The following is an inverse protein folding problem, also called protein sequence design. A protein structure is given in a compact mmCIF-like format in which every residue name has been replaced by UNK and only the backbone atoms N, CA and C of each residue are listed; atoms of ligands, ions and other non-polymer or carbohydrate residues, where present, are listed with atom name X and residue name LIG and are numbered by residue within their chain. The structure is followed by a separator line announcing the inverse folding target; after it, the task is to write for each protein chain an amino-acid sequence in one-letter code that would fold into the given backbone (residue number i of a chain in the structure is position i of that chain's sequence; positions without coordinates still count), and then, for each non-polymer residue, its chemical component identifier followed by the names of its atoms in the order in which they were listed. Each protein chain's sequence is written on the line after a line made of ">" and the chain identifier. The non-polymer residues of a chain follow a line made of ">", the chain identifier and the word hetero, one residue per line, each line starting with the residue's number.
data_IF_607530271102
#
_entry.id   IF_607530271102
#
_cell.length_a   1.000
_cell.length_b   1.000
_cell.length_c   1.000
_cell.angle_alpha   90.00
_cell.angle_beta   90.00
_cell.angle_gamma   90.00
#
_symmetry.space_group_name_H-M   'P 1'
#
loop_
_entity.id
_entity.type
_entity.pdbx_description
1 polymer ?
#
# COMPACT_ATOMS: atom_id res chain seq x y z
N UNK A 1 60.79 -21.47 -56.08
CA UNK A 1 59.43 -20.56 -56.90
C UNK A 1 58.06 -21.34 -56.05
N UNK A 2 57.14 -20.27 -56.47
CA UNK A 2 55.64 -20.71 -55.60
C UNK A 2 55.55 -21.53 -54.65
N UNK A 3 54.15 -21.26 -54.01
CA UNK A 3 53.11 -20.26 -54.25
C UNK A 3 52.27 -20.20 -53.30
N UNK A 4 51.88 -18.77 -52.92
CA UNK A 4 50.28 -18.66 -52.16
C UNK A 4 49.20 -18.76 -53.02
N UNK A 5 48.50 -19.70 -51.65
CA UNK A 5 46.77 -19.63 -52.79
C UNK A 5 46.24 -19.35 -51.18
N UNK A 6 45.12 -18.84 -51.33
CA UNK A 6 44.39 -18.78 -50.65
C UNK A 6 43.01 -19.16 -51.04
N UNK A 7 41.94 -19.28 -49.96
CA UNK A 7 40.53 -19.84 -50.25
C UNK A 7 39.83 -19.21 -49.10
N UNK A 8 38.92 -18.36 -48.53
CA UNK A 8 38.07 -17.75 -49.16
C UNK A 8 36.64 -18.64 -48.66
N UNK A 9 35.94 -17.85 -48.50
CA UNK A 9 34.31 -18.43 -48.72
C UNK A 9 33.64 -19.71 -47.47
N UNK A 10 32.70 -19.76 -46.91
CA UNK A 10 31.75 -18.94 -46.90
C UNK A 10 30.41 -18.44 -45.73
N UNK A 11 30.41 -17.35 -45.14
CA UNK A 11 29.17 -16.81 -44.34
C UNK A 11 27.99 -17.68 -44.41
N UNK A 12 27.35 -17.68 -43.37
CA UNK A 12 25.71 -17.49 -42.81
C UNK A 12 25.71 -18.01 -41.18
N UNK A 13 25.20 -17.12 -39.95
CA UNK A 13 24.58 -16.26 -39.79
C UNK A 13 23.67 -16.50 -38.86
N UNK A 14 23.04 -16.53 -37.99
CA UNK A 14 22.11 -16.53 -36.98
C UNK A 14 22.60 -15.53 -35.65
N UNK A 15 22.00 -13.68 -35.97
CA UNK A 15 21.80 -12.83 -35.24
C UNK A 15 19.86 -13.34 -34.67
N UNK A 16 19.79 -13.95 -33.82
CA UNK A 16 18.46 -13.50 -33.24
C UNK A 16 18.40 -12.97 -31.84
N UNK A 17 18.41 -11.51 -31.34
CA UNK A 17 17.43 -10.89 -31.55
C UNK A 17 16.57 -10.99 -30.47
N UNK A 18 16.98 -10.12 -29.71
CA UNK A 18 15.96 -9.87 -28.18
C UNK A 18 14.80 -10.06 -28.62
N UNK A 19 13.96 -10.82 -28.40
CA UNK A 19 11.90 -10.39 -28.27
C UNK A 19 12.14 -9.37 -27.82
N UNK A 20 10.99 -8.74 -28.38
CA UNK A 20 10.37 -7.57 -28.21
C UNK A 20 9.34 -7.79 -27.27
N UNK A 21 9.24 -7.56 -26.08
CA UNK A 21 8.24 -7.19 -25.18
C UNK A 21 7.75 -6.05 -26.10
N UNK A 22 5.96 -6.47 -26.24
CA UNK A 22 5.31 -5.47 -26.88
C UNK A 22 4.80 -4.24 -25.66
N UNK A 23 5.43 -3.46 -25.75
CA UNK A 23 5.27 -1.95 -25.54
C UNK A 23 4.44 -1.12 -26.67
N UNK A 24 2.96 -1.51 -26.17
CA UNK A 24 1.88 -0.42 -26.90
C UNK A 24 2.51 0.90 -26.28
N UNK A 25 3.73 1.42 -27.13
CA UNK A 25 3.45 3.08 -27.04
C UNK A 25 2.05 3.53 -27.80
N UNK A 26 1.91 4.17 -27.18
CA UNK A 26 0.62 5.32 -27.77
C UNK A 26 1.52 6.51 -28.58
N UNK A 27 0.27 6.59 -29.62
CA UNK A 27 0.73 6.86 -30.87
C UNK A 27 1.31 8.71 -30.71
N UNK A 28 2.17 8.96 -31.02
CA UNK A 28 2.85 10.07 -30.82
C UNK A 28 2.40 10.64 -32.02
N UNK A 29 1.59 11.91 -31.42
CA UNK A 29 1.57 12.74 -32.83
C UNK A 29 2.20 14.01 -32.34
N UNK A 30 3.12 14.55 -32.94
CA UNK A 30 3.89 15.90 -33.49
C UNK A 30 4.15 16.63 -32.02
N UNK A 31 5.29 16.34 -31.10
CA UNK A 31 5.61 17.57 -30.78
C UNK A 31 6.69 17.86 -31.37
N UNK A 32 6.93 19.16 -31.29
CA UNK A 32 8.26 20.01 -32.20
C UNK A 32 9.37 19.72 -31.01
N UNK A 33 10.46 20.16 -31.73
CA UNK A 33 12.13 19.19 -31.11
C UNK A 33 12.96 19.94 -29.84
N UNK A 34 11.67 20.75 -28.99
CA UNK A 34 12.09 22.03 -28.38
C UNK A 34 11.21 21.95 -26.92
N UNK A 35 10.45 20.68 -26.87
CA UNK A 35 9.91 20.54 -25.39
C UNK A 35 10.61 19.74 -25.00
N UNK A 36 11.54 20.04 -23.96
CA UNK A 36 12.47 19.25 -22.84
C UNK A 36 11.07 18.30 -21.99
N UNK A 37 10.90 17.09 -22.30
CA UNK A 37 10.53 16.01 -21.60
C UNK A 37 10.90 16.35 -20.49
N UNK A 38 9.71 16.88 -19.63
CA UNK A 38 9.81 16.94 -18.12
C UNK A 38 9.62 15.73 -17.79
N UNK A 39 10.75 15.09 -17.07
CA UNK A 39 10.27 13.35 -16.59
C UNK A 39 9.29 13.09 -15.89
N UNK A 40 7.82 12.21 -16.46
CA UNK A 40 6.61 11.66 -15.45
C UNK A 40 7.60 11.76 -14.01
N UNK A 41 7.00 12.90 -12.98
CA UNK A 41 7.45 12.97 -11.93
C UNK A 41 6.08 12.14 -10.98
N UNK A 42 6.60 11.71 -9.95
CA UNK A 42 5.43 10.82 -9.44
C UNK A 42 4.72 11.88 -8.44
N UNK A 43 3.34 11.94 -8.41
CA UNK A 43 2.86 12.88 -7.23
C UNK A 43 2.52 11.97 -6.27
N UNK A 44 2.93 12.60 -5.23
CA UNK A 44 2.05 12.61 -3.82
C UNK A 44 0.73 13.02 -3.52
N UNK A 45 -0.12 12.28 -3.78
CA UNK A 45 -1.85 12.67 -3.48
C UNK A 45 -2.79 12.67 -2.19
N UNK A 46 -3.15 13.45 -1.91
CA UNK A 46 -4.20 13.09 -0.43
C UNK A 46 -5.36 14.29 -0.31
N UNK A 47 -5.82 13.55 0.20
CA UNK A 47 -7.25 14.59 0.58
C UNK A 47 -6.96 15.32 2.45
N UNK A 48 -7.65 15.90 2.29
CA UNK A 48 -8.05 16.55 3.85
C UNK A 48 -8.85 17.67 3.79
N UNK A 49 -10.03 17.72 4.44
CA UNK A 49 -11.06 18.70 4.75
C UNK A 49 -11.86 18.91 3.33
N UNK A 50 -11.54 17.29 2.94
CA UNK A 50 -12.80 17.70 1.12
C UNK A 50 -12.29 18.57 0.39
N UNK A 51 -10.41 18.84 0.64
CA UNK A 51 -9.80 19.16 -0.57
C UNK A 51 -8.86 18.71 -1.12
N UNK A 52 -8.44 17.81 -2.36
CA UNK A 52 -7.13 17.25 -2.72
C UNK A 52 -5.70 17.87 -2.55
N UNK A 53 -4.86 17.72 -2.13
CA UNK A 53 -3.95 18.40 -2.45
C UNK A 53 -3.12 17.41 -3.15
N UNK A 54 -2.11 17.83 -3.97
CA UNK A 54 -1.13 16.69 -5.17
C UNK A 54 0.35 17.90 -5.05
N UNK A 55 1.21 17.15 -4.82
CA UNK A 55 2.47 17.55 -5.00
C UNK A 55 3.86 16.60 -6.02
N UNK A 56 4.34 17.15 -6.64
CA UNK A 56 5.67 15.84 -7.49
C UNK A 56 6.44 15.63 -5.59
N UNK A 57 7.16 14.49 -5.97
CA UNK A 57 7.79 14.48 -4.90
C UNK A 57 9.21 13.38 -5.03
N UNK A 58 10.13 13.42 -3.86
CA UNK A 58 11.20 12.64 -4.01
C UNK A 58 11.51 11.84 -2.67
N UNK A 59 12.29 11.04 -2.72
CA UNK A 59 12.71 10.08 -1.23
C UNK A 59 13.87 10.63 -1.11
N UNK A 60 14.53 11.26 0.05
CA UNK A 60 15.93 11.73 0.87
C UNK A 60 16.25 10.14 0.95
N UNK A 61 17.52 9.93 0.93
CA UNK A 61 18.29 8.60 1.64
C UNK A 61 16.82 7.34 1.65
N UNK A 62 16.06 6.94 0.93
CA UNK A 62 14.56 6.56 0.34
C UNK A 62 13.76 5.87 1.72
N UNK A 63 14.04 7.16 2.57
CA UNK A 63 13.33 6.92 3.70
C UNK A 63 12.12 8.64 4.20
N UNK A 64 12.57 9.65 3.66
CA UNK A 64 11.95 11.01 3.52
C UNK A 64 11.59 11.23 2.80
N UNK A 65 9.76 11.43 2.69
CA UNK A 65 9.17 12.03 1.33
C UNK A 65 9.47 13.70 1.59
N UNK A 66 10.48 14.06 0.14
CA UNK A 66 10.10 15.89 -0.20
C UNK A 66 8.81 16.22 -0.79
N UNK A 67 8.49 16.71 -0.39
CA UNK A 67 7.22 17.53 -1.36
C UNK A 67 7.72 18.65 -2.18
N UNK A 68 7.93 18.93 -3.29
CA UNK A 68 7.92 19.84 -3.67
C UNK A 68 7.23 21.24 -3.75
N UNK A 69 5.87 21.09 -3.75
CA UNK A 69 4.77 22.10 -3.44
C UNK A 69 5.27 22.59 -1.74
N UNK A 70 5.79 23.79 -1.90
CA UNK A 70 5.79 24.41 -0.46
C UNK A 70 4.35 24.24 0.11
N UNK A 71 3.51 24.34 -0.53
CA UNK A 71 2.27 25.11 0.53
C UNK A 71 1.46 23.25 0.57
N UNK A 72 1.81 22.74 -0.09
CA UNK A 72 1.19 21.31 0.42
C UNK A 72 2.09 20.46 1.12
N UNK A 73 3.87 20.99 1.48
CA UNK A 73 4.05 20.63 2.27
C UNK A 73 4.09 20.80 4.06
N UNK A 74 3.48 22.41 3.82
CA UNK A 74 3.55 22.61 5.03
C UNK A 74 1.89 22.10 5.53
N UNK A 75 1.29 21.80 4.72
CA UNK A 75 -0.10 21.39 4.99
C UNK A 75 0.02 19.74 5.35
N UNK A 76 0.84 18.92 4.84
CA UNK A 76 0.89 17.64 5.20
C UNK A 76 1.80 17.83 6.82
N UNK A 77 3.02 18.60 6.48
CA UNK A 77 3.96 18.44 7.80
C UNK A 77 2.92 18.62 9.01
N UNK A 78 1.70 19.81 8.72
CA UNK A 78 1.15 20.17 10.40
C UNK A 78 -0.11 18.89 10.43
N UNK A 79 -0.16 17.96 9.46
CA UNK A 79 -1.04 17.12 9.49
C UNK A 79 -0.21 15.69 10.56
N UNK A 80 0.82 15.55 10.21
CA UNK A 80 1.49 14.36 10.32
C UNK A 80 2.17 14.79 12.10
N UNK A 81 1.62 16.36 12.81
CA UNK A 81 1.66 16.69 13.83
C UNK A 81 0.35 16.25 14.95
N UNK A 82 -0.58 16.06 14.64
CA UNK A 82 -1.88 15.90 15.25
C UNK A 82 -1.95 14.53 16.37
N UNK A 83 -2.38 14.79 17.35
CA UNK A 83 -1.61 13.60 18.43
C UNK A 83 -3.06 12.54 17.78
N UNK A 84 -3.92 12.43 17.37
CA UNK A 84 -5.12 11.75 16.74
C UNK A 84 -5.20 11.61 15.26
N UNK A 85 -4.17 12.00 14.24
CA UNK A 85 -4.72 11.68 13.20
C UNK A 85 -5.42 10.61 12.77
N UNK A 86 -6.07 10.62 11.83
CA UNK A 86 -6.86 8.99 11.27
C UNK A 86 -6.49 9.17 10.14
N UNK A 87 -5.52 8.27 9.14
CA UNK A 87 -5.61 8.02 8.08
C UNK A 87 -6.12 7.28 7.62
N UNK A 88 -6.84 7.41 5.96
CA UNK A 88 -7.46 6.46 5.82
C UNK A 88 -6.76 6.17 4.33
N UNK A 89 -6.89 4.67 4.05
CA UNK A 89 -6.63 4.10 3.08
C UNK A 89 -7.81 3.55 1.67
N UNK A 90 -8.20 3.95 0.67
CA UNK A 90 -9.15 3.31 -0.27
C UNK A 90 -8.33 1.82 -0.94
N UNK A 91 -9.57 1.23 -1.31
CA UNK A 91 -8.74 0.24 -1.87
C UNK A 91 -8.06 0.32 -3.09
N UNK A 92 -7.87 1.47 -3.75
CA UNK A 92 -6.99 2.21 -5.07
C UNK A 92 -5.81 2.47 -4.14
N UNK A 93 -5.97 2.71 -3.08
CA UNK A 93 -4.37 3.25 -2.53
C UNK A 93 -4.29 4.90 -2.18
N UNK A 94 -5.54 5.67 -2.39
CA UNK A 94 -6.07 6.85 -2.19
C UNK A 94 -5.79 7.17 -1.13
N UNK A 95 -5.04 8.27 -0.48
CA UNK A 95 -5.16 8.54 1.32
C UNK A 95 -6.07 9.79 1.65
N UNK A 96 -6.81 9.87 2.91
CA UNK A 96 -7.36 10.77 3.06
C UNK A 96 -7.05 10.96 4.21
N UNK A 97 -6.76 12.30 5.27
CA UNK A 97 -6.71 12.42 6.54
C UNK A 97 -7.76 13.34 7.21
N UNK A 98 -8.01 12.79 8.40
CA UNK A 98 -9.01 13.36 9.12
C UNK A 98 -8.09 13.51 10.78
N UNK A 99 -8.82 14.71 11.23
CA UNK A 99 -8.35 15.16 12.99
C UNK A 99 -8.08 14.35 13.98
N UNK A 100 -9.00 13.24 13.68
CA UNK A 100 -9.52 12.51 14.39
C UNK A 100 -9.66 10.98 13.71
N UNK A 101 -10.15 9.50 14.79
CA UNK A 101 -10.67 8.61 13.95
C UNK A 101 -12.04 8.58 14.11
N UNK A 102 -12.79 9.36 15.11
CA UNK A 102 -14.15 9.33 15.30
C UNK A 102 -14.84 10.49 13.84
N UNK A 103 -14.16 11.27 13.29
CA UNK A 103 -14.52 11.98 12.32
C UNK A 103 -14.52 10.84 10.70
N UNK A 104 -13.34 10.45 10.90
CA UNK A 104 -13.01 9.19 9.88
C UNK A 104 -14.47 8.26 10.31
N UNK A 105 -14.78 7.94 11.32
CA UNK A 105 -16.01 7.22 11.30
C UNK A 105 -17.19 7.33 10.77
N UNK A 106 -17.66 9.02 10.89
CA UNK A 106 -18.79 9.75 10.50
C UNK A 106 -18.74 9.63 8.65
N UNK A 107 -18.16 9.79 8.22
CA UNK A 107 -17.51 9.51 6.59
C UNK A 107 -17.57 8.29 6.05
N UNK A 108 -16.51 7.04 7.29
CA UNK A 108 -17.51 5.59 6.24
C UNK A 108 -18.68 5.04 6.26
N UNK A 109 -19.03 4.83 5.35
CA UNK A 109 -20.57 3.72 4.91
C UNK A 109 -21.08 3.00 6.14
N UNK A 110 -21.99 3.39 6.88
CA UNK A 110 -22.58 2.86 8.00
C UNK A 110 -22.92 1.60 7.18
N UNK A 111 -22.44 0.35 7.68
CA UNK A 111 -22.68 -0.46 7.23
C UNK A 111 -24.44 -1.45 7.65
N UNK A 112 -25.26 -1.27 7.31
CA UNK A 112 -26.53 -1.24 7.62
C UNK A 112 -26.91 -2.76 7.64
N UNK A 113 -26.98 -3.29 8.94
CA UNK A 113 -27.62 -4.33 9.49
C UNK A 113 -27.87 -5.45 8.81
N UNK A 114 -27.66 -6.20 7.87
CA UNK A 114 -28.10 -7.14 7.33
C UNK A 114 -28.62 -8.02 8.03
N UNK A 115 -30.01 -8.34 8.92
CA UNK A 115 -30.84 -9.17 9.40
C UNK A 115 -30.76 -10.39 9.27
N UNK A 116 -29.65 -11.10 8.35
CA UNK A 116 -29.94 -12.16 7.33
C UNK A 116 -29.20 -13.52 8.09
N UNK A 117 -30.20 -14.67 8.16
CA UNK A 117 -29.73 -15.45 9.01
C UNK A 117 -28.63 -16.21 8.22
N UNK A 118 -27.60 -15.80 7.65
CA UNK A 118 -26.55 -16.60 6.49
C UNK A 118 -25.68 -16.23 7.24
N UNK A 119 -24.81 -17.52 8.11
CA UNK A 119 -23.70 -17.59 7.98
C UNK A 119 -22.24 -17.14 8.12
N UNK A 120 -22.21 -15.91 8.85
CA UNK A 120 -21.29 -14.82 8.64
C UNK A 120 -20.14 -15.29 7.70
N UNK A 121 -19.74 -14.49 6.87
CA UNK A 121 -18.70 -14.98 5.90
C UNK A 121 -17.61 -14.45 6.69
N UNK A 122 -16.63 -15.79 7.60
CA UNK A 122 -14.97 -15.14 7.93
C UNK A 122 -14.17 -14.94 6.87
N UNK A 123 -13.59 -13.59 7.62
CA UNK A 123 -12.43 -13.18 7.17
C UNK A 123 -11.33 -13.67 8.11
N UNK A 124 -9.96 -13.65 7.62
CA UNK A 124 -8.97 -13.74 8.54
C UNK A 124 -7.90 -13.01 7.86
N UNK A 125 -7.43 -11.59 9.28
CA UNK A 125 -6.36 -11.03 9.44
C UNK A 125 -5.27 -12.02 9.74
N UNK A 126 -4.08 -11.45 8.67
CA UNK A 126 -3.28 -11.81 9.31
C UNK A 126 -2.00 -10.99 9.41
N UNK A 127 -1.31 -10.91 10.57
CA UNK A 127 -0.65 -9.49 10.57
C UNK A 127 0.88 -10.51 11.07
N UNK A 128 1.78 -9.89 10.09
CA UNK A 128 3.11 -9.78 10.52
C UNK A 128 4.23 -8.99 10.86
N UNK A 129 5.34 -9.60 11.62
CA UNK A 129 6.52 -9.25 12.35
C UNK A 129 7.21 -8.46 10.88
N UNK A 130 7.58 -8.50 9.91
CA UNK A 130 8.31 -8.36 8.60
C UNK A 130 7.37 -7.45 7.93
N UNK A 131 7.82 -6.51 7.18
CA UNK A 131 7.30 -5.96 5.51
C UNK A 131 7.32 -7.84 5.08
N UNK A 132 6.50 -7.14 3.17
CA UNK A 132 6.36 -8.53 2.51
C UNK A 132 5.79 -10.02 3.28
N UNK A 133 5.35 -9.78 4.30
CA UNK A 133 3.98 -11.00 4.79
C UNK A 133 5.38 -12.30 5.49
N UNK A 134 6.94 -11.39 5.60
CA UNK A 134 7.30 -11.99 6.06
C UNK A 134 8.38 -13.26 5.27
N UNK A 135 8.03 -13.41 4.16
CA UNK A 135 8.80 -13.21 2.41
C UNK A 135 10.56 -13.68 2.62
N UNK A 136 10.73 -12.32 3.45
CA UNK A 136 12.49 -12.10 2.93
C UNK A 136 12.64 -12.65 4.09
N UNK A 137 12.56 -13.03 5.73
CA UNK A 137 13.09 -13.35 5.91
C UNK A 137 11.70 -13.83 7.28
N UNK A 138 12.25 -15.31 7.98
CA UNK A 138 11.60 -15.28 9.27
C UNK A 138 11.10 -14.53 10.42
N UNK A 139 9.69 -14.53 10.44
CA UNK A 139 8.83 -13.74 11.99
C UNK A 139 7.91 -14.25 12.29
N UNK A 140 6.99 -13.64 13.56
CA UNK A 140 6.29 -13.75 13.90
C UNK A 140 4.76 -13.88 13.07
N UNK A 141 3.61 -14.45 13.10
CA UNK A 141 2.84 -14.23 12.29
C UNK A 141 1.66 -14.69 13.34
N UNK A 142 0.26 -13.65 13.51
CA UNK A 142 -0.63 -13.78 14.41
C UNK A 142 -2.16 -13.78 13.32
N UNK A 143 -2.65 -14.64 13.29
CA UNK A 143 -4.16 -15.02 12.70
C UNK A 143 -5.12 -14.31 13.78
N UNK A 144 -5.99 -13.47 12.97
CA UNK A 144 -7.45 -13.12 13.65
C UNK A 144 -8.50 -13.75 12.94
N UNK A 145 -9.36 -14.11 13.32
CA UNK A 145 -11.12 -14.55 12.51
C UNK A 145 -11.63 -12.66 12.40
N UNK A 146 -12.37 -12.48 11.85
CA UNK A 146 -12.92 -10.91 11.78
C UNK A 146 -14.64 -11.47 11.85
N UNK A 147 -15.29 -10.51 12.36
CA UNK A 147 -14.93 -8.99 13.31
C UNK A 147 -13.97 -9.70 14.93
N UNK A 148 -12.79 -8.81 14.90
CA UNK A 148 -11.89 -8.76 15.79
C UNK A 148 -11.98 -7.20 16.59
N UNK A 149 -11.58 -6.83 17.87
CA UNK A 149 -11.60 -6.04 18.73
C UNK A 149 -10.59 -6.30 20.10
N UNK A 150 -9.23 -6.03 19.11
CA UNK A 150 -8.09 -5.87 20.15
C UNK A 150 -7.86 -4.51 20.80
N UNK A 151 -7.90 -4.41 22.41
CA UNK A 151 -7.50 -3.57 22.43
C UNK A 151 -6.18 -3.19 23.07
N UNK A 152 -5.31 -4.73 22.94
CA UNK A 152 -3.81 -4.74 23.11
C UNK A 152 -3.37 -6.27 22.35
N UNK A 153 -2.39 -5.43 21.75
CA UNK A 153 -1.58 -6.96 21.19
C UNK A 153 -0.70 -7.61 22.06
N UNK A 154 -0.52 -7.20 23.20
CA UNK A 154 0.92 -7.57 24.33
C UNK A 154 0.58 -9.18 24.44
N UNK A 155 -0.70 -9.68 24.80
CA UNK A 155 -0.56 -11.13 24.93
C UNK A 155 -0.56 -12.06 23.87
N UNK A 156 -0.66 -11.61 22.38
CA UNK A 156 -0.58 -12.29 21.60
C UNK A 156 1.04 -12.09 20.69
N UNK A 157 1.85 -11.17 21.80
CA UNK A 157 3.34 -11.21 21.46
C UNK A 157 3.23 -10.29 19.81
N UNK A 158 2.43 -9.15 19.95
CA UNK A 158 2.72 -8.44 18.45
C UNK A 158 2.63 -7.12 18.81
N UNK A 159 2.81 -6.67 20.20
CA UNK A 159 2.33 -5.41 20.21
C UNK A 159 3.93 -4.46 20.19
N UNK A 160 4.02 -3.44 18.66
CA UNK A 160 4.89 -2.97 18.52
C UNK A 160 5.85 -3.77 17.15
N UNK A 161 5.32 -4.58 16.50
CA UNK A 161 6.09 -5.61 16.12
C UNK A 161 5.99 -5.51 14.72
N UNK A 162 4.31 -4.89 14.35
CA UNK A 162 3.85 -5.17 13.10
C UNK A 162 4.58 -4.54 11.82
N UNK A 163 4.72 -5.42 10.77
CA UNK A 163 5.14 -4.12 10.17
C UNK A 163 4.75 -4.49 8.36
N UNK A 164 3.63 -5.27 8.18
CA UNK A 164 2.91 -6.04 6.89
C UNK A 164 1.55 -6.56 7.39
N UNK A 165 0.30 -6.75 6.81
CA UNK A 165 -0.71 -7.53 7.43
C UNK A 165 -1.18 -7.85 5.90
N UNK A 166 -2.52 -9.07 5.83
CA UNK A 166 -3.06 -9.21 4.94
C UNK A 166 -4.35 -9.93 5.67
N UNK A 167 -5.53 -9.44 4.50
CA UNK A 167 -6.95 -10.23 4.56
C UNK A 167 -7.37 -11.05 3.80
N UNK A 168 -7.86 -11.96 3.84
CA UNK A 168 -7.78 -13.55 3.25
C UNK A 168 -9.34 -14.02 3.30
N UNK A 169 -10.00 -15.20 2.98
CA UNK A 169 -10.60 -15.55 2.92
C UNK A 169 -10.78 -17.11 2.03
N UNK A 170 -11.20 -17.78 2.03
CA UNK A 170 -11.48 -19.15 1.24
C UNK A 170 -12.91 -19.24 0.06
N UNK A 171 -13.94 -18.51 0.41
CA UNK A 171 -14.80 -17.84 -0.20
C UNK A 171 -14.88 -16.41 -1.23
N UNK A 172 -15.17 -16.20 -1.83
CA UNK A 172 -15.15 -15.48 -2.69
C UNK A 172 -16.25 -14.08 -2.53
N UNK A 173 -16.78 -13.65 -1.08
CA UNK A 173 -17.54 -12.78 -0.92
C UNK A 173 -17.18 -10.85 -1.18
N UNK A 174 -18.25 -10.16 -1.82
CA UNK A 174 -18.51 -9.18 -2.35
C UNK A 174 -18.63 -8.28 -0.84
N UNK A 175 -18.08 -8.44 0.36
CA UNK A 175 -18.55 -7.19 1.27
C UNK A 175 -17.47 -6.25 1.31
N UNK A 176 -18.21 -5.01 1.35
CA UNK A 176 -16.94 -4.13 2.19
C UNK A 176 -16.80 -4.12 3.56
N UNK A 177 -15.33 -4.06 4.07
CA UNK A 177 -14.79 -4.36 5.12
C UNK A 177 -13.63 -3.45 5.52
N UNK A 178 -13.48 -3.91 6.72
CA UNK A 178 -12.06 -2.45 6.77
C UNK A 178 -11.06 -3.32 7.88
N UNK A 179 -10.01 -2.73 8.01
CA UNK A 179 -8.84 -2.81 9.62
C UNK A 179 -8.13 -1.70 9.49
N UNK A 180 -8.43 -1.60 11.32
CA UNK A 180 -8.28 -0.25 11.72
C UNK A 180 -6.48 -0.34 12.67
N UNK A 181 -6.06 0.18 12.31
CA UNK A 181 -4.59 0.11 13.31
C UNK A 181 -4.22 1.14 13.83
N UNK A 182 -3.97 1.18 15.43
CA UNK A 182 -4.05 2.21 16.37
C UNK A 182 -2.53 2.46 17.53
N UNK A 183 -1.85 3.28 17.20
CA UNK A 183 -0.43 3.59 17.31
C UNK A 183 -0.29 3.07 19.19
N UNK A 184 -1.29 3.53 19.79
CA UNK A 184 -1.18 3.08 21.08
C UNK A 184 -2.40 1.82 21.95
N UNK A 185 -2.14 1.73 22.85
CA UNK A 185 -3.58 0.92 23.35
C UNK A 185 -4.55 1.57 23.52
N UNK A 186 -5.83 0.24 23.42
CA UNK A 186 -7.08 1.09 24.04
C UNK A 186 -7.98 2.21 22.51
N UNK A 187 -7.26 1.65 21.66
CA UNK A 187 -7.48 2.49 20.29
C UNK A 187 -7.19 4.01 20.15
N UNK A 188 -6.22 4.43 20.83
CA UNK A 188 -5.96 6.10 21.01
C UNK A 188 -4.80 6.18 20.17
N UNK A 189 -4.76 7.33 20.66
CA UNK A 189 -3.48 8.30 19.31
C UNK A 189 -4.16 8.09 17.87
N UNK A 190 -3.11 8.16 17.24
CA UNK A 190 -3.33 8.31 15.68
C UNK A 190 -3.61 6.65 15.14
N UNK A 191 -4.50 6.71 13.95
CA UNK A 191 -4.64 5.78 13.34
C UNK A 191 -4.46 5.53 12.21
N UNK A 192 -4.97 4.14 11.64
CA UNK A 192 -4.53 4.11 10.03
C UNK A 192 -5.46 3.21 9.40
N UNK A 193 -7.00 3.55 8.81
CA UNK A 193 -7.62 2.21 7.97
C UNK A 193 -7.89 2.00 6.68
N UNK A 194 -8.09 0.90 6.52
CA UNK A 194 -7.86 0.23 5.17
C UNK A 194 -8.69 -0.36 5.09
N UNK A 195 -9.83 0.01 3.90
CA UNK A 195 -11.28 -0.54 3.05
C UNK A 195 -10.42 -1.51 1.77
N UNK A 196 -11.74 -2.63 2.02
CA UNK A 196 -11.25 -3.24 0.92
C UNK A 196 -12.81 -3.77 0.40
N UNK A 197 -13.18 -4.73 -0.64
CA UNK A 197 -14.32 -4.67 -1.31
C UNK A 197 -14.50 -5.87 -2.15
N UNK A 198 -13.50 -6.08 -2.89
CA UNK A 198 -13.26 -7.60 -3.56
C UNK A 198 -12.03 -7.73 -3.65
N UNK A 199 -11.82 -9.09 -4.03
CA UNK A 199 -10.49 -9.79 -4.12
C UNK A 199 -9.26 -9.29 -5.11
N UNK A 200 -8.63 -9.18 -4.68
CA UNK A 200 -7.18 -8.23 -5.22
C UNK A 200 -6.55 -9.32 -6.58
N UNK A 201 -7.09 -10.61 -6.43
CA UNK A 201 -6.62 -11.39 -7.64
C UNK A 201 -5.15 -11.84 -7.84
N UNK A 202 -4.56 -12.13 -6.41
CA UNK A 202 -3.15 -13.20 -6.15
C UNK A 202 -2.80 -14.04 -6.47
N UNK A 203 -2.11 -14.52 -7.44
CA UNK A 203 -1.89 -16.10 -7.71
C UNK A 203 -1.11 -16.33 -6.43
N UNK A 204 -0.66 -15.65 -5.89
CA UNK A 204 0.51 -16.23 -4.98
C UNK A 204 0.09 -16.80 -3.41
N UNK A 205 -1.42 -16.68 -3.62
CA UNK A 205 -2.07 -17.14 -2.25
C UNK A 205 -2.94 -18.15 -2.65
N UNK A 206 -3.46 -19.25 -2.07
CA UNK A 206 -3.81 -20.57 -1.92
C UNK A 206 -5.72 -19.79 -1.65
N UNK A 207 -5.97 -18.67 -1.12
CA UNK A 207 -6.93 -18.15 -1.01
C UNK A 207 -7.63 -16.50 -1.24
N UNK A 208 -8.95 -16.39 -1.16
CA UNK A 208 -9.14 -14.99 -1.94
C UNK A 208 -8.29 -13.95 -0.91
N UNK A 209 -7.88 -12.88 -1.95
CA UNK A 209 -6.95 -12.01 -1.16
C UNK A 209 -7.97 -10.43 -1.34
N UNK A 210 -8.15 -9.93 0.09
CA UNK A 210 -8.75 -8.74 0.07
C UNK A 210 -8.45 -7.26 0.61
N UNK A 211 -7.16 -7.48 1.09
CA UNK A 211 -6.04 -6.13 1.53
C UNK A 211 -4.45 -7.22 1.96
N UNK A 212 -3.78 -6.54 1.51
CA UNK A 212 -2.40 -6.36 1.07
C UNK A 212 -1.69 -4.89 1.61
N UNK A 213 -1.46 -4.98 2.99
CA UNK A 213 -0.26 -3.90 3.33
C UNK A 213 0.95 -4.05 3.22
N UNK A 214 1.99 -4.13 2.44
CA UNK A 214 3.10 -5.13 1.91
C UNK A 214 4.02 -4.10 3.24
N UNK A 215 3.86 -3.00 3.72
CA UNK A 215 4.66 -2.17 4.41
C UNK A 215 4.00 -1.35 5.14
N UNK A 216 3.73 -1.08 6.21
CA UNK A 216 3.64 -0.02 7.01
C UNK A 216 4.47 1.11 7.15
N UNK A 217 5.90 0.60 6.56
CA UNK A 217 6.95 1.90 6.43
C UNK A 217 6.42 2.70 5.65
N UNK A 218 5.69 2.49 4.62
CA UNK A 218 5.26 3.66 3.03
C UNK A 218 4.14 4.18 3.93
N UNK A 219 3.59 4.51 4.97
CA UNK A 219 2.91 5.17 5.47
C UNK A 219 2.81 5.84 7.01
N UNK A 220 2.93 7.37 6.82
CA UNK A 220 3.74 8.17 8.26
C UNK A 220 2.36 8.03 9.68
N UNK A 221 3.44 8.01 10.46
CA UNK A 221 2.77 8.00 11.80
C UNK A 221 2.73 9.89 12.45
N UNK A 222 3.85 10.48 12.16
CA UNK A 222 3.97 11.89 11.61
C UNK A 222 5.86 12.30 11.44
N UNK A 223 6.27 12.88 11.54
CA UNK A 223 7.29 14.05 10.78
C UNK A 223 8.26 12.94 11.02
N UNK A 224 9.00 12.04 9.92
CA UNK A 224 9.72 11.04 9.80
C UNK A 224 10.31 9.83 11.05
N UNK A 225 8.71 9.84 11.37
CA UNK A 225 8.68 8.30 11.96
C UNK A 225 6.66 7.88 10.79
N UNK A 226 7.00 6.33 11.13
CA UNK A 226 6.61 5.80 10.06
C UNK A 226 5.86 4.48 11.14
N UNK A 227 4.66 3.73 10.31
CA UNK A 227 4.15 2.61 11.02
C UNK A 227 4.62 1.35 11.66
N UNK A 228 5.75 0.95 10.91
CA UNK A 228 6.26 -0.25 11.83
C UNK A 228 6.66 -0.41 12.85
N UNK A 229 6.41 -1.45 13.38
CA UNK A 229 6.61 -1.59 15.11
C UNK A 229 6.44 -0.55 15.69
N UNK A 230 4.95 0.01 15.46
CA UNK A 230 4.05 0.77 16.18
C UNK A 230 2.67 0.69 16.30
N UNK A 231 2.18 -0.39 16.24
CA UNK A 231 1.02 -0.62 16.15
C UNK A 231 0.86 -1.81 17.42
N UNK A 232 -0.06 -1.34 18.64
CA UNK A 232 -0.44 -1.39 20.00
C UNK A 232 -2.04 -2.38 19.98
N UNK A 233 -2.70 -1.51 19.02
CA UNK A 233 -4.45 -2.05 19.25
C UNK A 233 -4.76 -2.47 17.93
N UNK A 234 -5.74 -2.97 17.45
CA UNK A 234 -6.47 -3.06 15.85
C UNK A 234 -8.44 -3.26 16.47
N UNK A 235 -8.87 -2.56 15.24
CA UNK A 235 -10.19 -3.13 14.93
C UNK A 235 -10.55 -3.24 13.30
N UNK A 236 -10.92 -4.83 12.82
CA UNK A 236 -11.18 -5.03 11.91
C UNK A 236 -12.71 -5.85 12.04
N UNK A 237 -13.57 -5.77 10.66
CA UNK A 237 -14.84 -5.58 10.59
C UNK A 237 -15.14 -5.89 9.26
#
# INVERSE_FOLDING_TARGET
>A
MRKITILIALFIGIMFGCQNSDLELAPTENLQSNDRLIPLRETFDFTYNGKTYSSPFYMENDTIMILEDEEVAVIYDRLLELPDLATYVTPNGDIAYYDTYNELLEKLPKQTQRNSLVNPIKYTLTVYEHANYNRDRTGKIQNFEMPVLLPELKSYGMNDMISSCAVTNSLNPGTIGSVTFFRDPNYQAQSITFTYAFPLGDPTWNNYVFLLVENFHNYKVKKKINWNDRISSLKAF
#
